data_IF_656757353203
#
_entry.id   IF_656757353203
#
_cell.length_a   1.000
_cell.length_b   1.000
_cell.length_c   1.000
_cell.angle_alpha   90.00
_cell.angle_beta   90.00
_cell.angle_gamma   90.00
#
_symmetry.space_group_name_H-M   'P 1'
#
loop_
_entity.id
_entity.type
_entity.pdbx_description
1 polymer ?
#
# COMPACT_ATOMS: atom_id res chain seq x y z
N UNK A 1 -5.32 -9.38 -23.14
CA UNK A 1 -4.69 -8.73 -21.70
C UNK A 1 -5.70 -7.75 -20.76
N UNK A 2 -6.36 -8.98 -19.69
CA UNK A 2 -7.18 -8.22 -18.77
C UNK A 2 -5.82 -7.94 -17.60
N UNK A 3 -6.80 -7.02 -16.92
CA UNK A 3 -5.50 -6.66 -14.73
C UNK A 3 -7.12 -5.86 -14.40
N UNK A 4 -6.61 -6.18 -13.05
CA UNK A 4 -7.39 -5.61 -11.56
C UNK A 4 -6.13 -4.66 -11.23
N UNK A 5 -5.91 -4.32 -10.45
CA UNK A 5 -5.72 -3.57 -9.68
C UNK A 5 -6.24 -3.07 -8.30
N UNK A 6 -6.00 -2.89 -7.22
CA UNK A 6 -6.02 -2.93 -6.16
C UNK A 6 -4.97 -2.09 -5.18
N UNK A 7 -5.41 -1.38 -4.55
CA UNK A 7 -4.53 -0.45 -3.75
C UNK A 7 -4.97 -0.15 -2.22
N UNK A 8 -4.19 0.05 -1.29
CA UNK A 8 -4.28 0.36 0.21
C UNK A 8 -5.27 -0.35 0.83
N UNK A 9 -4.81 -1.65 0.98
CA UNK A 9 -6.12 -2.68 1.92
C UNK A 9 -5.68 -2.28 3.69
N UNK A 10 -4.10 -1.94 3.71
CA UNK A 10 -3.87 -2.39 5.36
C UNK A 10 -4.69 -3.33 5.76
N UNK A 11 -4.34 -4.65 5.63
CA UNK A 11 -4.71 -5.85 6.74
C UNK A 11 -3.31 -5.45 7.76
N UNK A 12 -4.65 -5.79 8.96
CA UNK A 12 -3.60 -5.73 10.46
C UNK A 12 -4.07 -4.06 10.63
N UNK A 13 -5.16 -3.36 9.97
CA UNK A 13 -5.31 -1.95 10.30
C UNK A 13 -7.20 -1.83 11.01
N UNK A 14 -7.22 -1.15 12.30
CA UNK A 14 -8.99 -0.77 12.27
C UNK A 14 -10.04 -0.45 10.83
N UNK A 15 -9.14 0.15 9.88
CA UNK A 15 -9.92 0.86 9.23
C UNK A 15 -10.14 0.02 7.67
N UNK A 16 -9.37 -1.53 8.26
CA UNK A 16 -8.72 -1.88 6.63
C UNK A 16 -10.59 -2.94 6.61
N UNK A 17 -11.04 -2.71 5.29
CA UNK A 17 -12.31 -3.64 4.88
C UNK A 17 -12.23 -5.28 4.71
N UNK A 18 -11.25 -5.90 5.82
CA UNK A 18 -10.20 -7.29 5.34
C UNK A 18 -11.51 -8.28 4.56
N UNK A 19 -12.73 -8.32 5.31
CA UNK A 19 -13.95 -9.23 5.13
C UNK A 19 -14.51 -9.08 3.71
N UNK A 20 -14.64 -7.34 3.12
CA UNK A 20 -14.92 -7.46 1.79
C UNK A 20 -13.87 -7.54 1.10
N UNK A 21 -12.66 -7.39 1.24
CA UNK A 21 -11.22 -8.05 0.12
C UNK A 21 -11.35 -9.12 0.29
N UNK A 22 -11.71 -9.82 1.14
CA UNK A 22 -11.95 -11.55 1.00
C UNK A 22 -12.80 -12.35 0.49
N UNK A 23 -14.23 -12.00 0.53
CA UNK A 23 -15.54 -11.66 -0.61
C UNK A 23 -14.51 -11.25 -1.71
N UNK A 24 -14.35 -9.98 -2.23
CA UNK A 24 -13.69 -9.83 -3.39
C UNK A 24 -13.10 -10.60 -4.33
N UNK A 25 -11.96 -11.22 -4.02
CA UNK A 25 -11.02 -12.50 -3.84
C UNK A 25 -11.84 -13.85 -4.35
N UNK A 26 -12.84 -14.09 -3.81
CA UNK A 26 -14.29 -14.80 -3.91
C UNK A 26 -14.61 -14.80 -5.46
N UNK A 27 -14.74 -14.19 -5.20
CA UNK A 27 -16.02 -13.36 -7.01
C UNK A 27 -15.18 -13.00 -7.84
N UNK A 28 -13.51 -12.62 -7.53
CA UNK A 28 -12.56 -13.15 -8.60
C UNK A 28 -12.24 -14.30 -9.25
N UNK A 29 -12.46 -15.11 -8.54
CA UNK A 29 -11.91 -16.51 -8.27
C UNK A 29 -13.68 -17.49 -9.16
N UNK A 30 -14.76 -16.96 -9.10
CA UNK A 30 -15.68 -16.72 -9.61
C UNK A 30 -15.65 -16.49 -11.16
N UNK A 31 -15.61 -15.33 -11.25
CA UNK A 31 -15.33 -15.07 -12.72
C UNK A 31 -14.30 -15.82 -13.30
N UNK A 32 -13.02 -16.40 -13.07
CA UNK A 32 -12.16 -17.28 -13.83
C UNK A 32 -12.53 -18.30 -13.70
N UNK A 33 -13.62 -18.88 -13.07
CA UNK A 33 -14.76 -20.27 -13.09
C UNK A 33 -15.31 -20.08 -14.44
N UNK A 34 -16.05 -18.91 -14.22
CA UNK A 34 -17.19 -18.58 -15.40
C UNK A 34 -16.85 -18.24 -16.74
N UNK A 35 -15.54 -17.65 -16.70
CA UNK A 35 -14.79 -17.19 -17.92
C UNK A 35 -15.12 -15.89 -18.29
N UNK A 36 -15.40 -15.07 -17.52
CA UNK A 36 -16.31 -13.94 -17.54
C UNK A 36 -17.15 -13.32 -16.82
N UNK A 37 -17.66 -12.22 -16.75
CA UNK A 37 -18.78 -11.30 -16.09
C UNK A 37 -19.22 -10.45 -16.76
N UNK A 38 -20.54 -9.95 -16.72
CA UNK A 38 -20.94 -9.15 -17.48
C UNK A 38 -21.76 -8.22 -16.29
N UNK A 39 -20.98 -6.88 -15.97
CA UNK A 39 -21.82 -5.59 -15.31
C UNK A 39 -22.77 -4.76 -16.06
N UNK A 40 -23.72 -4.71 -15.42
CA UNK A 40 -24.58 -3.40 -15.80
C UNK A 40 -24.47 -2.72 -14.88
N UNK A 41 -24.39 -1.75 -15.02
CA UNK A 41 -24.33 -0.30 -14.27
C UNK A 41 -24.20 0.91 -15.34
N UNK A 42 -25.62 2.03 -14.67
CA UNK A 42 -26.13 3.00 -15.09
C UNK A 42 -26.40 2.97 -17.05
N UNK A 43 -27.21 1.71 -17.68
CA UNK A 43 -27.49 1.59 -18.73
C UNK A 43 -26.53 1.03 -19.58
N UNK A 44 -25.12 0.86 -19.35
CA UNK A 44 -23.60 0.29 -19.68
C UNK A 44 -23.39 -1.33 -19.71
N UNK A 45 -23.33 -2.15 -20.76
CA UNK A 45 -22.80 -3.66 -19.86
C UNK A 45 -21.48 -3.04 -20.17
N UNK A 46 -20.37 -3.84 -19.43
CA UNK A 46 -19.19 -4.29 -19.48
C UNK A 46 -19.20 -5.37 -19.17
N UNK A 47 -18.08 -6.04 -20.34
CA UNK A 47 -17.79 -7.21 -20.30
C UNK A 47 -16.57 -7.68 -19.56
N UNK A 48 -16.35 -7.94 -17.97
CA UNK A 48 -15.26 -8.58 -17.21
C UNK A 48 -14.60 -9.83 -17.68
N UNK A 49 -13.71 -9.69 -18.70
CA UNK A 49 -12.74 -10.96 -18.96
C UNK A 49 -12.07 -11.48 -17.26
N UNK A 50 -11.64 -12.94 -17.27
CA UNK A 50 -10.87 -13.19 -16.19
C UNK A 50 -9.27 -12.83 -15.73
N UNK A 51 -9.02 -12.27 -14.87
CA UNK A 51 -7.74 -11.66 -15.12
C UNK A 51 -6.70 -12.56 -15.54
N UNK A 52 -5.89 -11.82 -16.09
CA UNK A 52 -4.71 -12.59 -16.84
C UNK A 52 -3.79 -12.11 -15.55
N UNK A 53 -4.16 -10.64 -14.99
CA UNK A 53 -3.06 -10.04 -13.47
C UNK A 53 -3.71 -9.50 -12.74
N UNK A 54 -3.19 -9.52 -11.63
CA UNK A 54 -3.89 -8.68 -10.50
C UNK A 54 -2.81 -8.27 -9.76
N UNK A 55 -2.57 -7.00 -9.90
CA UNK A 55 -2.09 -5.86 -9.18
C UNK A 55 -2.43 -5.34 -7.91
N UNK A 56 -1.28 -5.79 -6.76
CA UNK A 56 -1.17 -5.32 -5.71
C UNK A 56 -0.54 -4.03 -5.43
N UNK A 57 -0.92 -2.45 -5.50
CA UNK A 57 -0.32 -1.40 -5.39
C UNK A 57 -0.36 -1.07 -4.42
N UNK A 58 0.11 -1.07 -3.47
CA UNK A 58 1.30 -0.97 -2.68
C UNK A 58 0.17 -0.40 -1.23
N UNK A 59 0.58 -0.58 0.13
CA UNK A 59 -0.08 -0.62 1.18
C UNK A 59 -0.69 -1.55 1.66
N UNK A 60 -0.75 -3.18 0.98
CA UNK A 60 -1.35 -4.03 1.05
C UNK A 60 -1.41 -4.39 2.13
N UNK A 61 -0.43 -4.56 2.98
CA UNK A 61 0.12 -5.21 4.62
C UNK A 61 -0.13 -3.60 5.79
N UNK A 62 -0.26 -3.70 6.82
CA UNK A 62 -0.70 -2.64 7.75
C UNK A 62 0.72 -2.75 8.89
N UNK A 63 2.26 -2.61 8.48
CA UNK A 63 3.39 -2.59 9.26
C UNK A 63 3.95 -1.52 10.30
N UNK A 64 3.27 -0.32 9.71
CA UNK A 64 3.63 1.01 10.75
C UNK A 64 2.76 1.23 12.09
N UNK A 65 1.75 0.87 11.82
CA UNK A 65 0.50 1.20 12.70
C UNK A 65 -0.31 -0.12 12.63
N UNK A 66 0.20 -1.25 13.21
CA UNK A 66 -0.98 -2.21 13.07
C UNK A 66 -1.95 -2.11 14.17
N UNK A 67 -2.83 -2.94 14.64
CA UNK A 67 -3.94 -2.73 15.62
C UNK A 67 -2.87 -3.12 16.75
N UNK A 68 -3.32 -2.60 17.66
CA UNK A 68 -2.65 -2.30 19.57
C UNK A 68 -1.15 -2.35 19.26
N UNK A 69 -0.50 -2.43 18.02
CA UNK A 69 0.94 -1.66 17.72
C UNK A 69 1.27 -3.36 17.84
N UNK A 70 0.92 -4.47 17.26
CA UNK A 70 1.25 -5.52 17.06
C UNK A 70 1.15 -6.34 15.92
N UNK A 71 2.31 -6.56 15.28
CA UNK A 71 1.86 -6.97 13.57
C UNK A 71 1.83 -8.27 13.53
N UNK A 72 0.81 -9.44 14.65
CA UNK A 72 0.34 -10.41 14.87
C UNK A 72 -1.04 -10.16 14.16
N UNK A 73 -1.77 -9.17 14.45
CA UNK A 73 -3.06 -8.68 13.90
C UNK A 73 -2.73 -8.78 12.29
N UNK A 74 -2.36 -7.87 11.86
CA UNK A 74 -1.55 -8.08 10.55
C UNK A 74 -1.35 -9.37 9.71
N UNK A 75 -0.56 -10.48 10.35
CA UNK A 75 -0.75 -11.60 9.90
C UNK A 75 -1.97 -12.63 10.10
N UNK A 76 -2.20 -12.07 11.75
CA UNK A 76 -3.47 -12.98 11.32
C UNK A 76 -4.86 -12.38 10.01
N UNK A 77 -4.93 -10.93 10.05
CA UNK A 77 -6.06 -10.59 9.17
C UNK A 77 -5.33 -11.07 7.53
N UNK A 78 -4.08 -10.99 7.27
CA UNK A 78 -3.06 -11.29 5.97
C UNK A 78 -3.78 -13.23 5.60
N UNK A 79 -3.82 -13.98 6.43
CA UNK A 79 -3.94 -15.31 6.30
C UNK A 79 -5.21 -15.90 4.98
N UNK A 80 -5.69 -15.37 5.33
CA UNK A 80 -7.43 -15.79 4.86
C UNK A 80 -7.12 -14.63 3.30
N UNK A 81 -6.85 -13.90 3.63
CA UNK A 81 -7.01 -12.89 1.71
C UNK A 81 -6.02 -13.75 1.25
N UNK A 82 -4.33 -13.54 1.55
CA UNK A 82 -3.34 -14.24 0.77
C UNK A 82 -4.05 -15.89 0.51
N UNK A 83 -4.31 -16.47 1.17
CA UNK A 83 -4.77 -18.22 1.33
C UNK A 83 -6.01 -18.20 -0.37
N UNK A 84 -7.03 -16.97 -0.49
CA UNK A 84 -7.38 -17.04 -1.71
C UNK A 84 -6.90 -15.95 -2.84
N UNK A 85 -5.98 -15.71 -2.57
CA UNK A 85 -5.05 -14.81 -3.28
C UNK A 85 -4.48 -16.07 -4.75
N UNK A 86 -3.40 -17.04 -3.61
CA UNK A 86 -2.32 -17.49 -3.98
C UNK A 86 -3.48 -18.41 -4.56
N UNK A 87 -4.87 -19.00 -4.06
CA UNK A 87 -5.59 -20.06 -4.98
C UNK A 87 -6.25 -19.50 -6.98
N UNK A 88 -6.48 -17.94 -6.93
CA UNK A 88 -6.60 -17.23 -8.29
C UNK A 88 -5.47 -18.06 -9.08
N UNK A 89 -5.77 -18.38 -10.43
CA UNK A 89 -4.85 -18.04 -11.69
C UNK A 89 -4.03 -17.13 -11.87
N UNK A 90 -4.93 -16.47 -12.44
CA UNK A 90 -3.71 -15.11 -12.73
C UNK A 90 -2.65 -14.95 -11.74
N UNK A 91 -2.01 -14.05 -13.00
CA UNK A 91 -0.51 -13.46 -12.92
C UNK A 91 -0.71 -12.53 -11.02
N UNK A 92 -0.01 -12.60 -9.74
CA UNK A 92 -0.08 -11.40 -9.17
C UNK A 92 1.68 -10.62 -9.14
N UNK A 93 1.34 -9.53 -8.93
CA UNK A 93 2.55 -8.33 -8.93
C UNK A 93 1.91 -7.35 -7.42
N UNK A 94 3.02 -7.70 -6.58
CA UNK A 94 2.88 -6.90 -5.32
C UNK A 94 3.69 -6.14 -5.44
N UNK A 95 3.24 -4.50 -5.57
CA UNK A 95 4.38 -3.52 -6.05
C UNK A 95 4.81 -2.97 -4.35
N UNK A 96 5.44 -2.67 -3.67
CA UNK A 96 5.51 -2.20 -2.74
C UNK A 96 5.14 -0.66 -2.22
N UNK A 97 4.42 -0.07 -1.14
CA UNK A 97 4.37 1.10 -0.79
C UNK A 97 4.97 1.33 0.60
N UNK A 98 4.70 2.09 0.95
CA UNK A 98 5.19 2.63 2.52
C UNK A 98 4.98 1.70 3.59
N UNK A 99 3.68 1.31 3.95
CA UNK A 99 3.38 0.70 4.99
C UNK A 99 3.67 -0.99 4.74
N UNK A 100 4.16 -1.41 3.90
CA UNK A 100 4.38 -3.07 4.02
C UNK A 100 6.50 -3.15 2.96
N UNK A 101 6.93 -1.68 3.03
CA UNK A 101 8.40 -2.07 2.47
C UNK A 101 8.90 -2.69 3.28
N UNK A 102 9.17 -3.03 4.53
CA UNK A 102 9.63 -4.03 4.53
C UNK A 102 9.71 -5.76 4.91
N UNK A 103 9.04 -5.83 3.60
CA UNK A 103 8.27 -7.17 2.88
C UNK A 103 9.51 -7.35 2.47
N UNK A 104 10.13 -6.99 1.81
CA UNK A 104 11.66 -7.23 0.87
C UNK A 104 12.42 -7.82 1.43
N UNK A 105 12.52 -7.25 3.19
CA UNK A 105 13.79 -7.24 3.98
C UNK A 105 13.17 -9.51 4.42
N UNK A 106 12.23 -9.05 4.61
CA UNK A 106 11.70 -10.56 5.17
C UNK A 106 11.86 -11.32 3.95
N UNK A 107 11.08 -11.13 2.80
CA UNK A 107 11.72 -12.15 1.60
C UNK A 107 12.98 -12.90 1.52
N UNK A 108 13.87 -11.04 1.51
CA UNK A 108 15.27 -11.84 1.30
C UNK A 108 15.84 -12.66 2.34
N UNK A 109 15.21 -12.44 3.55
CA UNK A 109 16.16 -13.49 4.44
C UNK A 109 14.99 -14.74 4.86
N UNK A 110 14.27 -15.30 4.06
CA UNK A 110 13.79 -16.37 4.05
C UNK A 110 14.45 -16.81 2.98
N UNK A 111 14.50 -16.72 1.84
CA UNK A 111 15.05 -16.93 0.53
C UNK A 111 16.43 -17.55 0.59
N UNK A 112 17.62 -16.87 2.40
CA UNK A 112 18.84 -16.82 2.33
C UNK A 112 18.74 -18.37 3.56
N UNK A 113 17.72 -18.36 4.26
CA UNK A 113 17.48 -19.25 5.07
C UNK A 113 16.84 -20.57 4.77
N UNK A 114 15.91 -20.66 3.87
CA UNK A 114 15.47 -21.62 3.07
C UNK A 114 16.07 -22.80 1.50
N UNK A 115 16.81 -22.74 2.00
CA UNK A 115 17.82 -24.23 1.13
C UNK A 115 17.02 -25.45 1.48
N UNK A 116 16.33 -24.97 2.99
CA UNK A 116 15.87 -26.69 3.38
C UNK A 116 14.29 -26.74 3.77
N UNK A 117 13.84 -25.15 4.25
CA UNK A 117 12.36 -25.33 4.44
C UNK A 117 11.28 -25.23 2.78
N UNK A 118 11.60 -24.30 2.38
CA UNK A 118 10.35 -24.25 0.66
C UNK A 118 10.19 -26.06 0.08
N UNK A 119 10.88 -26.70 0.70
CA UNK A 119 10.51 -28.40 -0.16
C UNK A 119 9.46 -28.57 0.95
N UNK A 120 9.22 -28.23 2.52
CA UNK A 120 8.09 -28.88 3.27
C UNK A 120 6.97 -28.16 3.51
N UNK A 121 6.58 -27.27 2.59
CA UNK A 121 5.44 -26.25 3.22
C UNK A 121 5.11 -25.92 1.21
N UNK A 122 5.53 -26.66 0.60
CA UNK A 122 5.09 -25.98 -0.66
C UNK A 122 4.58 -24.47 -1.07
N UNK A 123 4.91 -23.43 0.29
CA UNK A 123 5.45 -21.86 0.30
C UNK A 123 6.56 -21.79 -1.00
N UNK A 124 6.82 -22.89 -1.75
CA UNK A 124 7.34 -22.41 -2.93
C UNK A 124 6.39 -21.10 -3.65
N UNK A 125 7.14 -19.85 -3.38
CA UNK A 125 6.45 -18.84 -4.30
C UNK A 125 6.07 -19.21 -5.49
N UNK A 126 5.04 -19.43 -5.65
CA UNK A 126 4.00 -19.98 -6.92
C UNK A 126 4.61 -19.07 -8.17
N UNK A 127 4.88 -19.22 -9.22
CA UNK A 127 5.83 -18.80 -10.31
C UNK A 127 4.50 -17.43 -10.60
N UNK A 128 3.44 -17.63 -10.33
CA UNK A 128 2.87 -16.30 -10.52
C UNK A 128 2.45 -15.18 -9.30
N UNK A 129 3.30 -15.19 -8.72
CA UNK A 129 3.79 -14.07 -7.42
C UNK A 129 4.97 -13.92 -7.38
N UNK A 130 4.64 -12.03 -7.81
CA UNK A 130 6.36 -11.34 -7.86
C UNK A 130 5.91 -10.06 -7.24
N UNK A 131 7.25 -9.74 -6.21
CA UNK A 131 6.71 -8.75 -5.00
C UNK A 131 8.13 -7.47 -6.04
N UNK A 132 7.49 -6.50 -5.97
CA UNK A 132 8.19 -5.24 -6.70
C UNK A 132 8.85 -4.43 -5.79
N UNK A 133 9.59 -3.83 -5.84
CA UNK A 133 9.75 -2.83 -5.13
C UNK A 133 9.47 -0.93 -6.01
N UNK A 134 8.31 -0.74 -5.12
CA UNK A 134 8.18 0.88 -5.40
C UNK A 134 7.34 1.18 -6.91
N UNK A 135 7.26 0.64 -8.15
CA UNK A 135 7.09 0.29 -9.35
C UNK A 135 6.57 -0.60 -9.99
N UNK A 136 5.92 -0.56 -11.28
CA UNK A 136 5.76 -1.89 -11.88
C UNK A 136 5.44 -1.51 -13.70
N UNK A 137 6.40 -1.53 -14.51
CA UNK A 137 7.62 -2.53 -14.51
C UNK A 137 8.93 -2.11 -13.70
N UNK A 138 9.53 -2.83 -13.57
CA UNK A 138 10.99 -2.78 -12.95
C UNK A 138 11.52 -1.51 -13.08
N UNK A 139 11.93 -1.22 -14.59
CA UNK A 139 12.60 -0.68 -15.71
C UNK A 139 11.81 0.22 -16.55
N UNK A 140 11.86 1.42 -15.83
CA UNK A 140 10.80 2.43 -16.95
C UNK A 140 11.44 3.39 -17.59
N UNK A 141 12.77 2.97 -17.60
CA UNK A 141 13.85 3.86 -18.85
C UNK A 141 14.07 2.90 -19.35
N UNK A 142 14.06 1.52 -19.71
CA UNK A 142 13.52 0.39 -20.85
C UNK A 142 12.90 0.07 -21.48
N UNK A 143 13.27 1.46 -22.91
CA UNK A 143 11.72 1.35 -23.58
C UNK A 143 11.26 -0.07 -23.73
N UNK A 144 11.69 -0.97 -24.12
CA UNK A 144 11.12 -2.53 -24.30
C UNK A 144 10.73 -2.90 -23.21
N UNK A 145 10.81 -2.88 -21.68
CA UNK A 145 10.43 -3.12 -20.54
C UNK A 145 9.90 -2.28 -19.65
N UNK A 146 9.76 -1.27 -20.16
CA UNK A 146 9.55 -0.12 -19.07
C UNK A 146 7.96 0.05 -18.49
N UNK A 147 7.20 -0.56 -19.54
CA UNK A 147 5.79 -0.36 -19.50
C UNK A 147 4.69 -1.67 -19.87
N UNK A 148 4.08 -1.97 -19.02
CA UNK A 148 2.88 -2.91 -19.60
C UNK A 148 2.01 -2.65 -20.27
N UNK A 149 2.39 -2.91 -21.62
CA UNK A 149 1.26 -2.83 -23.26
C UNK A 149 0.11 -3.61 -23.18
N UNK A 150 -0.63 -2.99 -23.09
CA UNK A 150 -2.19 -3.17 -23.04
C UNK A 150 -3.29 -2.87 -24.30
N UNK A 151 -3.42 -3.50 -25.26
CA UNK A 151 -4.13 -2.77 -26.48
C UNK A 151 -2.77 -2.18 -27.27
N UNK A 152 -3.53 -1.11 -27.54
CA UNK A 152 -2.32 0.18 -28.24
C UNK A 152 -1.78 0.92 -26.78
N UNK A 153 -2.33 0.76 -25.88
CA UNK A 153 -1.96 1.80 -24.75
C UNK A 153 -0.66 0.99 -23.85
N UNK A 154 -0.06 1.77 -23.24
CA UNK A 154 1.30 1.78 -22.48
C UNK A 154 0.59 2.56 -20.87
N UNK A 155 1.06 1.06 -20.20
CA UNK A 155 0.41 1.28 -18.84
C UNK A 155 2.11 1.47 -17.74
N UNK A 156 1.92 2.29 -16.51
CA UNK A 156 3.00 2.51 -15.74
C UNK A 156 2.32 2.39 -14.27
N UNK A 157 2.68 1.47 -13.20
CA UNK A 157 1.89 0.98 -11.76
C UNK A 157 2.72 1.89 -10.93
N UNK A 158 2.35 2.71 -10.36
CA UNK A 158 3.46 2.59 -8.95
C UNK A 158 2.26 3.25 -7.70
N UNK A 159 2.90 3.25 -6.34
CA UNK A 159 2.46 3.34 -5.25
C UNK A 159 1.56 4.58 -4.80
N UNK A 160 2.03 5.88 -5.21
CA UNK A 160 1.19 7.29 -5.47
C UNK A 160 2.18 7.82 -4.44
N UNK A 161 3.18 7.34 -3.15
CA UNK A 161 3.75 8.24 -2.25
C UNK A 161 5.17 9.05 -2.93
N UNK A 162 5.20 8.98 -4.40
CA UNK A 162 6.43 9.55 -5.02
C UNK A 162 5.61 10.72 -5.33
N UNK A 163 4.29 10.75 -5.31
CA UNK A 163 3.49 12.21 -5.24
C UNK A 163 3.86 13.74 -3.96
N UNK A 164 4.19 12.58 -2.52
CA UNK A 164 4.52 13.39 -1.75
C UNK A 164 6.01 14.24 -1.73
N UNK A 165 5.91 15.06 -1.58
CA UNK A 165 6.84 16.52 -1.81
C UNK A 165 7.44 16.49 -0.13
N UNK A 166 6.97 15.89 0.85
CA UNK A 166 7.49 15.65 1.90
C UNK A 166 7.96 14.71 2.49
N UNK A 167 7.67 13.75 1.62
CA UNK A 167 8.33 12.25 1.66
C UNK A 167 9.79 12.29 0.57
N UNK A 168 9.60 12.67 -0.43
CA UNK A 168 10.73 13.67 -0.82
C UNK A 168 11.51 14.20 -0.58
N UNK A 169 11.62 15.62 0.45
CA UNK A 169 12.07 16.29 1.08
C UNK A 169 12.95 15.37 2.17
N UNK A 170 12.22 14.63 2.75
CA UNK A 170 12.63 13.90 4.24
C UNK A 170 13.50 12.67 3.88
N UNK A 171 13.97 12.36 2.74
CA UNK A 171 14.73 11.65 1.81
C UNK A 171 14.84 10.21 3.16
N UNK A 172 16.32 10.06 3.40
CA UNK A 172 16.45 8.94 4.15
C UNK A 172 15.67 9.22 5.72
N UNK A 173 15.00 9.76 5.98
CA UNK A 173 14.19 10.40 7.36
C UNK A 173 12.74 9.76 6.58
N UNK A 174 12.01 9.78 5.99
CA UNK A 174 11.28 9.16 5.77
C UNK A 174 11.09 7.49 5.79
N UNK A 175 12.30 6.99 6.42
CA UNK A 175 12.30 5.88 6.95
C UNK A 175 12.18 5.54 8.36
N UNK A 176 12.35 6.55 8.95
CA UNK A 176 12.24 6.79 10.18
C UNK A 176 11.12 5.68 10.87
N UNK A 177 9.73 6.07 10.84
CA UNK A 177 8.45 5.26 11.26
C UNK A 177 8.61 3.83 10.81
N UNK A 178 9.38 3.05 9.47
CA UNK A 178 9.26 1.86 9.31
C UNK A 178 10.51 1.09 10.51
N UNK A 179 11.43 2.05 10.34
CA UNK A 179 12.58 1.78 11.66
C UNK A 179 11.76 1.36 13.22
N UNK A 180 11.55 2.45 13.45
CA UNK A 180 10.66 2.53 14.83
C UNK A 180 9.49 1.59 14.91
N UNK A 181 8.94 1.13 13.92
CA UNK A 181 7.96 0.26 14.13
C UNK A 181 8.65 -1.29 14.13
N UNK A 182 9.31 -1.25 13.78
CA UNK A 182 10.52 -2.44 13.47
C UNK A 182 11.00 -2.95 15.27
N UNK A 183 11.52 -1.63 15.41
CA UNK A 183 12.23 -2.14 17.09
C UNK A 183 11.09 -1.98 18.03
N UNK A 184 9.87 -1.07 17.94
CA UNK A 184 8.86 -1.25 18.77
C UNK A 184 8.34 -2.60 18.86
N UNK A 185 7.82 -3.39 17.57
CA UNK A 185 8.04 -5.04 17.14
C UNK A 185 8.71 -5.39 18.11
N UNK A 186 9.55 -5.53 17.52
CA UNK A 186 11.26 -6.87 18.90
C UNK A 186 10.94 -6.61 19.60
N UNK A 187 10.47 -5.37 20.62
CA UNK A 187 10.26 -5.12 21.98
C UNK A 187 9.18 -5.64 22.14
N UNK A 188 7.86 -5.66 21.81
CA UNK A 188 6.79 -6.27 21.92
C UNK A 188 6.91 -8.35 22.20
N UNK A 189 7.43 -8.26 21.60
CA UNK A 189 7.69 -9.92 21.76
C UNK A 189 8.36 -10.20 22.68
N UNK A 190 9.64 -9.34 23.11
CA UNK A 190 10.83 -9.74 23.85
C UNK A 190 10.14 -9.35 25.62
N UNK A 191 9.42 -8.62 25.74
CA UNK A 191 8.93 -7.83 26.64
C UNK A 191 7.68 -7.93 26.90
N UNK A 192 6.94 -8.13 28.57
CA UNK A 192 5.97 -8.39 29.12
C UNK A 192 4.82 -6.87 28.66
N UNK A 193 3.87 -7.36 28.63
CA UNK A 193 2.92 -6.34 28.32
C UNK A 193 3.19 -5.44 26.75
N UNK A 194 3.27 -6.45 25.80
CA UNK A 194 3.51 -6.01 24.59
C UNK A 194 4.49 -4.54 24.21
N UNK A 195 5.42 -4.68 25.26
CA UNK A 195 6.90 -3.75 25.54
C UNK A 195 6.52 -2.38 26.51
N UNK A 196 5.66 -2.47 26.81
CA UNK A 196 5.38 -1.22 27.55
C UNK A 196 5.91 -1.61 28.98
N UNK A 197 6.29 -3.22 29.33
CA UNK A 197 7.12 -2.76 30.87
C UNK A 197 8.42 -2.39 30.86
N UNK A 198 8.87 -1.70 29.60
CA UNK A 198 9.97 -0.96 29.70
C UNK A 198 9.01 0.75 30.37
N UNK A 199 8.30 1.15 29.67
CA UNK A 199 8.02 2.14 29.72
C UNK A 199 7.36 2.21 31.52
N UNK A 200 6.81 1.21 32.24
CA UNK A 200 6.85 1.26 33.47
C UNK A 200 8.20 1.31 34.30
N UNK A 201 9.10 0.48 33.60
CA UNK A 201 10.82 0.57 34.19
C UNK A 201 11.01 1.92 34.25
N UNK A 202 10.82 3.07 32.90
CA UNK A 202 11.53 4.16 33.33
C UNK A 202 10.92 4.73 34.12
N UNK A 203 9.03 5.10 34.29
CA UNK A 203 8.65 5.69 34.92
C UNK A 203 9.03 5.20 36.57
N UNK A 204 9.02 3.98 37.40
CA UNK A 204 9.24 3.62 38.62
C UNK A 204 11.30 3.95 38.47
N UNK A 205 12.02 3.85 37.98
CA UNK A 205 13.00 3.98 38.07
C UNK A 205 13.61 5.81 38.20
N UNK A 206 12.59 6.36 37.19
CA UNK A 206 12.76 7.76 37.52
C UNK A 206 12.13 8.18 38.85
N UNK A 207 10.97 7.98 38.91
CA UNK A 207 10.55 8.66 40.61
C UNK A 207 11.39 7.87 41.47
N UNK A 208 11.84 6.57 41.60
CA UNK A 208 13.42 6.31 42.55
C UNK A 208 14.29 6.72 42.57
N UNK A 209 14.70 7.27 41.49
CA UNK A 209 15.87 8.58 41.02
C UNK A 209 15.49 9.83 41.86
N UNK A 210 14.25 10.33 41.87
CA UNK A 210 14.19 11.26 42.69
C UNK A 210 14.11 11.20 43.94
N UNK A 211 13.90 10.19 44.94
CA UNK A 211 13.85 10.19 46.01
C UNK A 211 15.26 9.63 46.36
N UNK A 212 15.71 9.04 45.63
CA UNK A 212 17.29 8.43 46.40
C UNK A 212 18.17 8.66 46.11
N UNK A 213 18.45 9.56 44.61
CA UNK A 213 19.14 10.37 44.05
C UNK A 213 20.62 9.46 43.92
N UNK A 214 20.14 7.71 43.47
CA UNK A 214 21.56 7.09 43.18
C UNK A 214 21.79 7.08 41.97
N UNK A 215 23.17 7.01 41.30
CA UNK A 215 23.55 7.15 40.19
C UNK A 215 23.11 5.49 39.23
N UNK A 216 23.22 4.34 39.88
CA UNK A 216 22.97 3.78 39.48
C UNK A 216 21.00 3.43 39.23
N UNK A 217 19.96 3.75 40.15
CA UNK A 217 18.73 4.44 38.87
C UNK A 217 18.87 5.24 38.11
N UNK A 218 19.44 6.09 38.31
CA UNK A 218 20.08 6.82 36.99
C UNK A 218 19.82 6.00 35.64
N UNK A 219 21.04 6.19 35.42
CA UNK A 219 21.66 4.94 34.54
C UNK A 219 20.99 3.94 34.08
N UNK A 220 19.25 3.08 34.94
CA UNK A 220 18.64 2.18 34.79
C UNK A 220 17.53 3.14 34.29
N UNK A 221 17.30 4.33 34.62
CA UNK A 221 16.15 5.68 34.19
C UNK A 221 16.63 6.16 32.88
N UNK A 222 17.50 6.53 32.64
CA UNK A 222 18.07 6.90 31.21
C UNK A 222 18.35 5.58 30.26
N UNK A 223 18.58 4.32 30.85
CA UNK A 223 18.64 2.94 29.57
C UNK A 223 16.84 3.03 29.27
N UNK A 224 16.41 2.81 30.59
CA UNK A 224 14.66 2.95 30.26
C UNK A 224 13.93 4.17 29.74
N UNK A 225 14.33 4.71 29.75
CA UNK A 225 13.77 6.13 28.40
C UNK A 225 14.13 5.59 27.57
N UNK A 226 15.37 5.55 26.91
CA UNK A 226 16.06 5.08 25.46
C UNK A 226 15.12 4.39 24.95
N UNK A 227 14.82 3.16 25.52
CA UNK A 227 14.35 2.26 24.97
C UNK A 227 12.78 2.35 24.78
N UNK A 228 12.53 2.85 25.49
CA UNK A 228 10.95 3.28 25.78
C UNK A 228 10.50 4.54 24.17
N UNK A 229 11.54 5.11 24.11
CA UNK A 229 11.35 5.99 23.03
C UNK A 229 10.61 5.48 21.64
N UNK A 230 11.12 3.94 20.80
CA UNK A 230 10.19 3.38 20.20
C UNK A 230 8.50 3.35 19.73
N UNK A 231 8.53 2.50 21.22
CA UNK A 231 7.23 2.56 21.70
C UNK A 231 5.99 4.00 22.02
N UNK A 232 6.92 4.67 22.35
CA UNK A 232 5.94 5.86 22.98
C UNK A 232 6.05 6.76 21.41
N UNK A 233 7.21 6.47 20.89
CA UNK A 233 6.96 7.28 19.23
C UNK A 233 5.68 6.21 18.51
N UNK A 234 5.92 4.95 18.32
CA UNK A 234 4.51 4.27 17.64
C UNK A 234 3.41 4.59 18.27
N UNK A 235 3.36 4.81 19.60
CA UNK A 235 1.76 4.86 20.23
C UNK A 235 1.74 6.55 20.01
N UNK A 236 2.56 6.87 19.66
CA UNK A 236 1.75 8.83 19.98
C UNK A 236 2.26 9.03 18.52
N UNK A 237 2.31 8.37 17.22
CA UNK A 237 2.92 8.77 16.08
C UNK A 237 1.48 9.35 15.68
N UNK A 238 0.32 8.88 15.93
CA UNK A 238 -0.88 8.92 14.80
C UNK A 238 -1.36 10.46 15.69
N UNK A 239 -1.14 10.49 17.03
CA UNK A 239 -1.67 11.91 17.08
C UNK A 239 0.14 12.82 16.73
N UNK A 240 1.04 12.57 16.93
CA UNK A 240 2.11 13.81 16.95
C UNK A 240 1.56 14.13 15.45
N UNK A 241 1.65 12.67 14.10
CA UNK A 241 1.29 13.03 12.76
C UNK A 241 0.17 13.91 12.56
N UNK A 242 -1.05 13.24 13.33
CA UNK A 242 -2.76 14.40 13.35
C UNK A 242 -2.22 15.78 13.85
N UNK A 243 -1.11 16.45 14.71
CA UNK A 243 -1.01 17.25 15.23
C UNK A 243 -0.19 18.41 14.38
N UNK A 244 0.59 17.82 13.60
CA UNK A 244 1.61 17.97 12.89
C UNK A 244 1.11 18.42 11.12
N UNK A 245 -0.10 17.43 10.76
CA UNK A 245 -0.24 17.15 9.63
C UNK A 245 -1.58 18.38 9.53
N UNK A 246 -2.06 19.01 10.68
CA UNK A 246 -2.50 20.42 10.58
C UNK A 246 -2.42 21.77 10.17
N UNK A 247 -0.57 21.63 10.75
CA UNK A 247 -0.02 22.78 9.96
C UNK A 247 1.32 22.42 8.83
N UNK A 248 0.79 21.04 8.50
CA UNK A 248 1.43 20.63 6.58
C UNK A 248 0.28 20.56 6.03
N UNK A 249 -0.10 21.59 5.19
CA UNK A 249 -1.62 21.30 4.34
C UNK A 249 -1.05 21.41 3.18
N UNK A 250 0.78 20.39 2.29
CA UNK A 250 0.67 20.10 1.65
C UNK A 250 0.91 18.55 1.06
N UNK A 251 -0.55 18.01 1.23
CA UNK A 251 -0.02 16.21 1.38
C UNK A 251 -1.04 15.99 0.06
N UNK A 252 -0.48 14.85 -0.50
CA UNK A 252 -1.49 14.04 -1.97
C UNK A 252 -2.73 13.57 -0.83
N UNK A 253 -2.78 13.45 0.04
CA UNK A 253 -3.32 11.97 0.33
C UNK A 253 -5.25 12.93 0.50
N UNK A 254 -5.68 12.29 0.22
CA UNK A 254 -7.37 12.78 -0.39
C UNK A 254 -7.39 13.71 -1.08
N UNK A 255 -6.27 14.02 -2.51
CA UNK A 255 -6.02 14.70 -3.78
C UNK A 255 -6.79 14.02 -4.58
N UNK A 256 -7.59 14.40 -5.23
CA UNK A 256 -8.26 14.10 -6.50
C UNK A 256 -6.60 14.31 -7.67
N UNK A 257 -7.05 13.67 -8.76
CA UNK A 257 -5.72 14.09 -9.53
C UNK A 257 -5.27 15.07 -10.50
N UNK A 258 -6.21 16.08 -10.39
CA UNK A 258 -6.62 17.32 -10.85
C UNK A 258 -5.77 18.01 -9.69
N UNK A 259 -6.11 17.99 -8.59
CA UNK A 259 -5.66 18.51 -7.41
C UNK A 259 -4.02 18.21 -7.78
N UNK A 260 -3.78 17.09 -7.86
CA UNK A 260 -2.16 15.93 -7.61
C UNK A 260 -1.63 17.21 -8.91
N UNK A 261 -2.11 17.22 -10.03
CA UNK A 261 -1.45 18.23 -11.49
C UNK A 261 -1.33 19.67 -11.32
N UNK A 262 -2.44 20.51 -10.77
CA UNK A 262 -2.06 21.86 -10.54
C UNK A 262 -1.24 21.87 -9.27
N UNK A 263 -1.18 21.07 -8.10
CA UNK A 263 -0.30 21.50 -6.78
C UNK A 263 1.28 21.23 -6.98
N UNK A 264 1.27 20.93 -8.67
CA UNK A 264 2.45 20.33 -8.95
C UNK A 264 3.90 19.45 -8.02
N UNK A 265 2.73 17.79 -7.39
CA UNK A 265 2.40 16.88 -6.94
C UNK A 265 3.65 15.95 -8.38
N UNK A 266 3.13 15.79 -9.19
CA UNK A 266 3.88 15.53 -10.49
C UNK A 266 4.40 16.60 -11.42
N UNK A 267 5.85 16.34 -12.40
CA UNK A 267 6.54 17.73 -12.80
C UNK A 267 6.93 17.34 -13.92
N UNK A 268 5.56 17.67 -14.71
CA UNK A 268 6.24 17.42 -16.33
C UNK A 268 6.84 17.31 -17.24
N UNK A 269 7.98 18.43 -16.77
CA UNK A 269 9.27 18.48 -17.08
C UNK A 269 10.31 17.66 -17.02
N UNK A 270 10.32 17.02 -15.75
CA UNK A 270 10.89 16.19 -15.37
C UNK A 270 10.75 14.87 -15.90
N UNK A 271 9.31 14.45 -15.84
CA UNK A 271 8.77 13.09 -16.52
C UNK A 271 9.74 12.87 -17.92
N UNK A 272 10.38 11.10 -17.74
CA UNK A 272 11.23 10.66 -18.48
C UNK A 272 10.44 9.46 -18.97
N UNK A 273 9.45 9.00 -19.08
CA UNK A 273 8.36 7.83 -19.39
C UNK A 273 7.91 8.11 -20.27
N UNK A 274 8.09 9.00 -21.67
CA UNK A 274 7.71 9.48 -23.21
C UNK A 274 6.26 9.73 -22.59
N UNK A 275 5.99 10.16 -24.51
CA UNK A 275 5.10 10.31 -24.76
C UNK A 275 3.55 9.84 -24.68
N UNK A 276 3.48 8.87 -24.62
CA UNK A 276 1.99 8.08 -24.25
C UNK A 276 1.85 7.28 -22.99
N UNK A 277 2.22 7.55 -21.83
CA UNK A 277 2.23 6.20 -21.03
C UNK A 277 0.91 6.56 -19.78
N UNK A 278 0.32 6.28 -19.53
CA UNK A 278 -1.02 6.18 -18.39
C UNK A 278 -0.46 5.38 -17.46
N UNK A 279 -1.03 6.06 -15.92
CA UNK A 279 0.04 6.42 -14.66
C UNK A 279 -1.34 5.38 -13.92
N UNK A 280 -1.28 4.36 -13.32
CA UNK A 280 -1.87 4.11 -12.33
C UNK A 280 -1.67 3.58 -10.80
N UNK A 281 -1.98 4.65 -10.12
CA UNK A 281 -1.33 4.57 -8.71
C UNK A 281 -2.47 4.48 -7.87
N UNK A 282 -2.18 4.63 -6.20
CA UNK A 282 -2.83 4.18 -5.47
C UNK A 282 -2.98 5.72 -3.91
N UNK A 283 -2.72 5.00 -3.12
CA UNK A 283 -1.97 6.06 -1.96
C UNK A 283 -2.96 7.55 -1.82
N UNK A 284 -3.78 8.37 -2.40
CA UNK A 284 -4.50 9.28 -2.61
C UNK A 284 -5.81 9.03 -2.15
N UNK A 285 -6.22 7.59 -2.19
CA UNK A 285 -7.77 7.05 -1.72
C UNK A 285 -8.93 7.75 -2.59
N UNK A 286 -8.64 8.71 -3.31
CA UNK A 286 -9.54 9.50 -3.88
C UNK A 286 -9.48 8.51 -5.54
N UNK A 287 -10.59 7.65 -5.82
CA UNK A 287 -10.39 6.97 -7.10
C UNK A 287 -11.48 7.81 -8.02
N UNK A 288 -10.25 7.73 -9.16
CA UNK A 288 -10.61 9.11 -10.02
C UNK A 288 -9.68 8.13 -11.34
N UNK A 289 -10.26 8.13 -12.76
CA UNK A 289 -9.82 8.30 -13.90
C UNK A 289 -9.78 9.79 -14.55
N UNK A 290 -8.54 10.05 -15.04
CA UNK A 290 -8.58 11.90 -15.33
C UNK A 290 -7.67 11.36 -16.83
N UNK A 291 -7.66 12.46 -17.84
CA UNK A 291 -7.02 12.52 -19.20
C UNK A 291 -6.56 14.22 -18.95
N UNK A 292 -5.36 14.12 -18.55
CA UNK A 292 -4.73 15.54 -18.69
C UNK A 292 -3.59 15.94 -20.29
N UNK A 293 -4.01 16.91 -20.64
CA UNK A 293 -3.40 17.59 -22.03
C UNK A 293 -2.25 18.07 -21.25
N UNK A 294 -1.39 18.13 -21.90
CA UNK A 294 -0.09 19.32 -21.65
C UNK A 294 0.87 19.32 -22.64
N UNK A 295 1.94 20.05 -23.00
CA UNK A 295 2.71 20.38 -24.02
C UNK A 295 4.15 20.26 -23.58
N UNK A 296 5.03 19.39 -24.43
CA UNK A 296 6.20 19.31 -24.50
C UNK A 296 6.64 19.22 -25.56
N UNK A 297 8.00 20.05 -26.13
CA UNK A 297 8.61 20.24 -27.22
C UNK A 297 7.49 20.45 -28.79
N UNK A 298 6.68 21.62 -28.23
CA UNK A 298 5.55 21.73 -28.78
C UNK A 298 4.26 21.36 -29.72
N UNK A 299 4.52 19.85 -28.93
CA UNK A 299 3.59 18.89 -28.86
C UNK A 299 2.15 18.21 -27.88
N UNK A 300 1.45 18.52 -28.65
CA UNK A 300 0.02 18.41 -27.59
C UNK A 300 -0.07 16.69 -27.11
N UNK A 301 0.23 16.54 -25.82
CA UNK A 301 0.38 14.74 -25.62
C UNK A 301 -0.38 15.17 -24.60
N UNK A 302 -1.55 13.60 -24.58
CA UNK A 302 -2.51 13.19 -23.48
C UNK A 302 -2.09 11.79 -22.80
N UNK A 303 -2.01 12.09 -21.38
CA UNK A 303 -1.71 11.13 -20.35
C UNK A 303 -2.99 11.14 -19.70
N UNK A 304 -3.27 9.22 -19.53
CA UNK A 304 -4.48 8.99 -18.26
C UNK A 304 -3.75 8.67 -17.35
N UNK A 305 -4.30 9.92 -15.94
CA UNK A 305 -4.14 9.01 -14.31
C UNK A 305 -5.32 8.34 -14.02
N UNK A 306 -5.22 7.35 -13.50
CA UNK A 306 -6.21 6.22 -13.09
C UNK A 306 -5.63 5.90 -11.38
N UNK A 307 -6.31 6.33 -10.46
CA UNK A 307 -6.33 6.48 -9.33
C UNK A 307 -7.02 5.45 -8.74
N UNK A 308 -6.48 3.91 -8.39
CA UNK A 308 -7.48 3.09 -7.87
C UNK A 308 -8.45 3.00 -6.36
N UNK A 309 -7.88 4.18 -6.17
CA UNK A 309 -8.45 4.63 -4.34
C UNK A 309 -8.04 3.45 -3.59
N UNK A 310 -8.79 3.09 -2.33
CA UNK A 310 -8.56 2.47 -1.31
C UNK A 310 -9.72 1.59 -0.30
N UNK A 311 -9.39 0.47 -0.17
CA UNK A 311 -10.35 -0.54 0.79
C UNK A 311 -10.41 -0.30 2.01
N UNK A 312 -9.64 1.22 2.34
CA UNK A 312 -9.76 1.62 3.79
C UNK A 312 -11.19 2.75 4.00
N UNK A 313 -11.60 2.56 4.91
CA UNK A 313 -12.82 3.36 5.38
C UNK A 313 -11.96 4.57 5.93
N UNK A 314 -11.57 5.55 4.95
CA UNK A 314 -11.39 6.88 5.69
C UNK A 314 -12.23 7.82 5.55
N UNK A 315 -12.79 8.81 6.51
CA UNK A 315 -14.07 9.80 5.94
C UNK A 315 -15.25 9.14 5.44
N UNK A 316 -15.82 10.98 4.39
CA UNK A 316 -16.89 9.98 3.60
C UNK A 316 -16.48 9.83 2.12
N UNK A 317 -15.50 9.22 1.95
CA UNK A 317 -14.85 9.28 0.37
C UNK A 317 -15.29 7.71 0.29
N UNK A 318 -15.50 7.32 -0.81
CA UNK A 318 -15.45 6.07 -1.74
C UNK A 318 -14.26 5.41 -1.35
N UNK A 319 -15.16 3.91 -1.36
CA UNK A 319 -13.68 2.73 -0.80
C UNK A 319 -14.32 1.51 -1.17
N UNK A 320 -13.34 0.67 -1.08
CA UNK A 320 -13.68 -0.86 -1.78
C UNK A 320 -13.40 -0.75 -2.96
N UNK A 321 -12.68 -0.01 -4.09
CA UNK A 321 -12.49 0.47 -5.17
C UNK A 321 -11.54 -0.69 -6.07
N UNK A 322 -11.79 -0.63 -7.31
CA UNK A 322 -10.71 -1.36 -7.65
C UNK A 322 -11.02 -0.80 -9.30
N UNK A 323 -9.34 -1.21 -9.84
CA UNK A 323 -9.54 -0.88 -11.24
C UNK A 323 -9.45 -2.06 -12.25
N UNK A 324 -10.24 -2.08 -13.44
CA UNK A 324 -9.95 -3.14 -14.72
C UNK A 324 -9.64 -2.67 -15.68
N UNK A 325 -8.65 -3.01 -16.15
CA UNK A 325 -7.93 -2.72 -17.76
C UNK A 325 -8.01 -3.83 -18.44
N UNK A 326 -8.15 -3.64 -19.78
CA UNK A 326 -8.36 -4.70 -21.00
C UNK A 326 -7.72 -3.51 -22.16
N UNK A 327 -8.24 -4.25 -23.54
CA UNK A 327 -7.86 -3.80 -24.78
C UNK A 327 -8.51 -2.58 -24.91
N UNK A 328 -9.49 -2.21 -24.21
CA UNK A 328 -10.84 -1.39 -24.66
C UNK A 328 -10.55 -0.19 -24.34
N UNK A 329 -9.86 -0.26 -22.77
CA UNK A 329 -9.61 0.84 -21.61
C UNK A 329 -9.20 0.61 -20.58
N UNK A 330 -9.43 1.68 -19.52
CA UNK A 330 -10.03 1.56 -18.00
C UNK A 330 -10.95 1.73 -17.46
N UNK A 331 -11.54 1.54 -16.50
CA UNK A 331 -12.49 0.44 -15.70
C UNK A 331 -12.42 1.00 -14.18
N UNK A 332 -13.12 2.07 -13.18
CA UNK A 332 -13.00 2.22 -11.83
C UNK A 332 -13.98 1.48 -11.48
N UNK A 333 -14.31 0.90 -10.67
CA UNK A 333 -15.55 0.10 -10.28
C UNK A 333 -15.39 0.43 -8.84
N UNK A 334 -16.28 0.09 -7.70
CA UNK A 334 -16.36 0.02 -6.52
C UNK A 334 -17.23 -1.31 -6.20
N UNK A 335 -16.66 -1.83 -5.32
CA UNK A 335 -17.33 -3.26 -4.42
C UNK A 335 -18.15 -3.14 -3.26
N UNK A 336 -19.39 -2.89 -3.71
CA UNK A 336 -20.52 -2.50 -2.57
C UNK A 336 -20.66 -3.83 -1.74
N UNK A 337 -21.49 -3.30 -0.34
CA UNK A 337 -21.97 -4.34 0.42
C UNK A 337 -23.05 -5.68 -0.01
N UNK A 338 -22.38 -6.97 0.02
CA UNK A 338 -23.21 -7.47 -0.47
C UNK A 338 -22.31 -7.90 -1.71
N UNK A 339 -21.37 -7.50 -2.24
CA UNK A 339 -20.97 -8.10 -3.71
C UNK A 339 -21.59 -7.94 -4.87
N UNK A 340 -22.12 -6.73 -4.47
CA UNK A 340 -22.44 -5.74 -5.75
C UNK A 340 -21.42 -5.11 -6.88
N UNK A 341 -21.19 -5.28 -7.74
CA UNK A 341 -20.41 -4.18 -8.13
C UNK A 341 -20.77 -2.55 -9.21
N UNK A 342 -20.47 -2.01 -8.67
CA UNK A 342 -20.61 -0.57 -9.49
C UNK A 342 -19.76 0.18 -10.72
N UNK A 343 -19.91 0.10 -11.59
CA UNK A 343 -19.08 1.43 -12.41
C UNK A 343 -19.23 2.81 -12.07
N UNK A 344 -17.87 3.23 -11.14
CA UNK A 344 -17.89 4.83 -11.50
C UNK A 344 -17.70 5.49 -12.78
N UNK A 345 -16.36 5.22 -13.21
CA UNK A 345 -16.24 6.12 -14.53
C UNK A 345 -15.31 4.35 -15.74
N UNK A 346 -14.90 4.89 -16.73
CA UNK A 346 -14.24 4.21 -17.30
C UNK A 346 -13.65 5.26 -18.69
N UNK A 347 -12.43 5.15 -19.43
CA UNK A 347 -12.06 5.51 -20.57
C UNK A 347 -12.02 4.45 -22.00
#
# INVERSE_FOLDING_TARGET
MSIIVVSDIHLGSVSSKNEDFTKFLDWLAEIEKKGGESISSGGKAVKLSPPEKLILLGDILELWSPIDNNIKYTVQEAIEPFSKLMNLKCEKVFVLGNHDENVSKYLDEFKLRTDYAVKKYNFGLNKNFTIIDRHYPEDAHDKEKGFLKIGTRKYFFLHGQQFDKLFLAAGPLANIPSKTAEISGAFSNIFPFNGWSIVMLFIVSGAAYLITKNDIIFTISAGSFLLSVPRLFTYFQDKVWAKLKRHVEDRPKYSDVETIIKKKYYDFEKDKTGDDVNFVFGHTHVPEIHEHTFQRNDKELKMLFVNSGSWVVDKDYIHNTFVYIDESGAYLYRWGDGGDVELLSSV
#
